data_IF_680020146602
#
_entry.id   IF_680020146602
#
_cell.length_a   1.000
_cell.length_b   1.000
_cell.length_c   1.000
_cell.angle_alpha   90.00
_cell.angle_beta   90.00
_cell.angle_gamma   90.00
#
_symmetry.space_group_name_H-M   'P 1'
#
loop_
_entity.id
_entity.type
_entity.pdbx_description
1 polymer ?
#
# COMPACT_ATOMS: atom_id res chain seq x y z
N UNK A 1 14.43 -15.42 -5.45
CA UNK A 1 13.84 -14.79 -4.16
C UNK A 1 13.02 -15.87 -3.60
N UNK A 2 12.74 -16.05 -2.38
CA UNK A 2 11.66 -16.85 -1.49
C UNK A 2 10.24 -15.89 -1.62
N UNK A 3 9.36 -16.00 -2.64
CA UNK A 3 8.40 -15.30 -2.98
C UNK A 3 7.66 -15.61 -1.87
N UNK A 4 7.43 -16.65 -1.25
CA UNK A 4 6.76 -17.18 0.38
C UNK A 4 4.91 -16.71 -0.18
N UNK A 5 4.33 -15.60 0.90
CA UNK A 5 3.24 -15.63 0.51
C UNK A 5 2.43 -14.94 -0.60
N UNK A 6 3.59 -14.29 -1.60
CA UNK A 6 3.34 -13.91 -3.00
C UNK A 6 3.39 -14.78 -4.29
N UNK A 7 3.65 -16.40 -3.79
CA UNK A 7 3.87 -16.78 -5.17
C UNK A 7 2.51 -16.97 -6.16
N UNK A 8 1.70 -16.84 -5.82
CA UNK A 8 0.34 -17.02 -6.56
C UNK A 8 0.23 -15.50 -7.40
N UNK A 9 0.84 -14.50 -7.14
CA UNK A 9 0.97 -13.37 -7.73
C UNK A 9 2.47 -12.90 -8.28
N UNK A 10 3.27 -14.00 -8.37
CA UNK A 10 4.67 -13.41 -8.55
C UNK A 10 4.39 -12.75 -9.99
N UNK A 11 3.64 -13.26 -10.65
CA UNK A 11 4.18 -12.77 -12.40
C UNK A 11 3.41 -11.32 -12.17
N UNK A 12 2.39 -11.44 -11.97
CA UNK A 12 1.88 -10.05 -12.03
C UNK A 12 2.93 -8.91 -10.98
N UNK A 13 3.31 -9.28 -9.76
CA UNK A 13 4.23 -8.72 -9.38
C UNK A 13 5.94 -7.97 -10.32
N UNK A 14 6.03 -8.64 -11.21
CA UNK A 14 7.24 -8.70 -12.26
C UNK A 14 6.55 -7.57 -12.88
N UNK A 15 5.57 -7.53 -13.69
CA UNK A 15 5.10 -7.00 -14.82
C UNK A 15 4.78 -5.38 -13.73
N UNK A 16 4.14 -5.02 -12.63
CA UNK A 16 4.35 -4.43 -11.88
C UNK A 16 5.91 -3.45 -11.59
N UNK A 17 6.54 -4.28 -11.21
CA UNK A 17 7.86 -3.31 -11.34
C UNK A 17 8.25 -2.80 -12.66
N UNK A 18 8.10 -3.59 -13.83
CA UNK A 18 7.80 -3.13 -14.83
C UNK A 18 7.89 -2.08 -15.18
N UNK A 19 5.86 -2.09 -14.73
CA UNK A 19 5.26 -0.54 -14.83
C UNK A 19 6.20 0.92 -14.12
N UNK A 20 6.92 0.77 -12.89
CA UNK A 20 7.19 1.00 -12.26
C UNK A 20 8.60 1.70 -12.62
N UNK A 21 9.49 0.55 -12.88
CA UNK A 21 10.86 0.87 -13.49
C UNK A 21 10.75 2.05 -14.82
N UNK A 22 9.87 1.49 -15.87
CA UNK A 22 9.76 2.41 -16.73
C UNK A 22 9.50 3.87 -16.76
N UNK A 23 8.29 4.19 -15.32
CA UNK A 23 8.20 5.52 -14.64
C UNK A 23 9.41 6.58 -14.13
N UNK A 24 10.35 5.38 -13.61
CA UNK A 24 11.17 6.26 -12.80
C UNK A 24 12.77 5.71 -13.15
N UNK A 25 12.70 5.60 -14.38
CA UNK A 25 13.92 5.37 -15.38
C UNK A 25 15.28 6.12 -14.69
N UNK A 26 15.03 7.48 -14.33
CA UNK A 26 15.89 8.68 -14.45
C UNK A 26 15.96 8.69 -12.67
N UNK A 27 15.54 7.69 -11.79
CA UNK A 27 15.34 7.79 -10.12
C UNK A 27 16.51 6.52 -9.63
N UNK A 28 17.07 7.10 -8.97
CA UNK A 28 17.52 5.37 -8.05
C UNK A 28 16.48 5.26 -6.95
N UNK A 29 15.42 4.68 -6.99
CA UNK A 29 15.07 4.10 -5.61
C UNK A 29 15.70 3.73 -4.38
N UNK A 30 15.01 4.13 -3.66
CA UNK A 30 15.73 3.40 -2.01
C UNK A 30 15.59 2.34 -1.94
N UNK A 31 16.21 1.65 -1.02
CA UNK A 31 16.10 -0.16 -0.86
C UNK A 31 15.00 -0.26 -0.06
N UNK A 32 13.91 -1.25 -0.78
CA UNK A 32 13.09 -1.12 0.58
C UNK A 32 12.78 -2.89 0.75
N UNK A 33 12.62 -3.46 1.69
CA UNK A 33 12.34 -4.16 2.23
C UNK A 33 11.02 -5.08 1.22
N UNK A 34 11.06 -6.81 1.16
CA UNK A 34 10.20 -7.31 0.56
C UNK A 34 8.93 -6.58 0.53
N UNK A 35 8.43 -6.24 2.16
CA UNK A 35 7.01 -6.25 2.35
C UNK A 35 6.37 -4.75 1.64
N UNK A 36 7.68 -3.53 1.99
CA UNK A 36 7.68 -2.26 1.38
C UNK A 36 7.71 -2.38 -0.27
N UNK A 37 8.24 -2.92 -0.72
CA UNK A 37 7.90 -3.17 -2.66
C UNK A 37 6.92 -4.05 -2.90
N UNK A 38 6.10 -4.86 -2.09
CA UNK A 38 5.10 -5.92 -2.80
C UNK A 38 3.69 -5.98 -2.14
N UNK A 39 4.09 -4.95 -0.79
CA UNK A 39 2.34 -5.06 0.17
C UNK A 39 1.21 -4.23 -0.30
N UNK A 40 1.29 -3.25 -1.02
CA UNK A 40 0.38 -2.24 -1.89
C UNK A 40 0.44 -2.86 -2.98
N UNK A 41 0.95 -3.10 -3.93
CA UNK A 41 0.71 -3.48 -4.89
C UNK A 41 0.14 -5.37 -4.90
N UNK A 42 0.80 -6.31 -3.96
CA UNK A 42 -0.47 -7.63 -3.82
C UNK A 42 -1.89 -7.17 -3.32
N UNK A 43 -2.33 -6.17 -2.18
CA UNK A 43 -3.25 -5.38 -2.29
C UNK A 43 -4.34 -5.34 -3.16
N UNK A 44 -3.81 -4.52 -3.97
CA UNK A 44 -4.37 -4.04 -5.40
C UNK A 44 -4.91 -5.32 -6.38
N UNK A 45 -3.97 -6.27 -6.11
CA UNK A 45 -4.21 -7.55 -7.38
C UNK A 45 -5.12 -8.40 -6.72
N UNK A 46 -4.47 -9.25 -5.77
CA UNK A 46 -5.84 -9.91 -4.86
C UNK A 46 -7.05 -9.48 -5.09
N UNK A 47 -7.47 -8.04 -4.90
CA UNK A 47 -8.49 -7.98 -3.97
C UNK A 47 -9.00 -7.73 -5.61
N UNK A 48 -8.94 -7.51 -6.93
CA UNK A 48 -9.13 -6.93 -8.38
C UNK A 48 -9.75 -8.89 -8.60
N UNK A 49 -8.39 -9.49 -8.38
CA UNK A 49 -8.21 -11.10 -8.74
C UNK A 49 -9.72 -11.72 -8.30
N UNK A 50 -10.25 -11.05 -6.64
CA UNK A 50 -11.25 -12.19 -6.33
C UNK A 50 -12.23 -11.79 -6.91
N UNK A 51 -12.61 -10.84 -8.15
CA UNK A 51 -13.95 -10.23 -8.98
C UNK A 51 -13.51 -11.08 -10.64
N UNK A 52 -12.33 -12.21 -10.53
CA UNK A 52 -12.25 -12.36 -11.40
C UNK A 52 -11.40 -11.23 -12.62
N UNK A 53 -11.11 -10.22 -12.47
CA UNK A 53 -10.74 -9.27 -13.04
C UNK A 53 -8.77 -9.04 -13.10
N UNK A 54 -7.93 -8.88 -14.11
CA UNK A 54 -7.19 -9.75 -14.46
C UNK A 54 -6.43 -8.30 -15.68
N UNK A 55 -7.06 -8.00 -15.54
CA UNK A 55 -6.79 -6.52 -16.69
C UNK A 55 -5.72 -5.77 -16.41
N UNK A 56 -5.01 -5.22 -17.52
CA UNK A 56 -3.78 -4.35 -17.40
C UNK A 56 -4.11 -3.07 -16.72
N UNK A 57 -5.25 -2.39 -16.72
CA UNK A 57 -5.82 -1.57 -15.63
C UNK A 57 -5.29 -1.72 -14.23
N UNK A 58 -5.08 -2.80 -14.11
CA UNK A 58 -5.16 -3.24 -12.57
C UNK A 58 -3.92 -3.35 -12.20
N UNK A 59 -2.47 -3.81 -13.00
CA UNK A 59 -1.21 -3.94 -13.00
C UNK A 59 -0.67 -2.57 -13.01
N UNK A 60 -1.28 -1.36 -13.61
CA UNK A 60 -0.74 0.18 -13.95
C UNK A 60 -1.52 0.89 -12.65
N UNK A 61 -2.61 0.43 -11.87
CA UNK A 61 -3.35 0.96 -10.89
C UNK A 61 -2.47 0.52 -9.34
N UNK A 62 -1.22 -0.75 -9.55
CA UNK A 62 -0.50 -1.11 -8.17
C UNK A 62 0.30 -0.65 -8.49
N UNK A 63 1.11 -0.19 -9.65
CA UNK A 63 2.03 0.68 -9.85
C UNK A 63 1.80 2.06 -9.32
N UNK A 64 0.94 2.77 -9.98
CA UNK A 64 -0.05 3.86 -9.45
C UNK A 64 0.38 3.74 -7.80
N UNK A 65 -0.41 2.86 -6.91
CA UNK A 65 -0.29 3.04 -5.40
C UNK A 65 1.02 2.93 -4.97
N UNK A 66 1.78 2.19 -5.66
CA UNK A 66 3.77 2.32 -5.51
C UNK A 66 4.23 3.35 -5.50
N UNK A 67 4.15 4.19 -6.52
CA UNK A 67 4.92 5.42 -7.01
C UNK A 67 3.96 6.61 -5.74
N UNK A 68 2.89 6.41 -5.39
CA UNK A 68 1.82 6.68 -4.32
C UNK A 68 3.18 6.93 -3.08
N UNK A 69 3.44 5.58 -2.70
CA UNK A 69 4.17 4.90 -1.39
C UNK A 69 5.37 5.19 -1.61
N UNK A 70 6.24 5.19 -2.87
CA UNK A 70 7.19 6.00 -2.74
C UNK A 70 7.70 7.46 -2.56
N UNK A 71 6.81 8.19 -2.61
CA UNK A 71 6.26 9.87 -3.17
C UNK A 71 6.44 10.03 -1.43
N UNK A 72 5.32 9.74 -0.42
CA UNK A 72 5.06 9.53 0.61
C UNK A 72 6.74 8.83 1.67
N UNK A 73 6.91 8.05 1.05
CA UNK A 73 8.14 7.60 2.05
C UNK A 73 9.37 9.06 1.88
N UNK A 74 9.57 9.26 0.79
CA UNK A 74 10.53 10.37 0.84
C UNK A 74 10.25 11.70 1.48
N UNK A 75 9.13 12.15 1.23
CA UNK A 75 8.30 13.21 1.81
C UNK A 75 8.41 13.10 3.47
N UNK A 76 8.27 11.76 4.16
CA UNK A 76 8.58 11.37 5.20
C UNK A 76 9.99 11.72 5.75
N UNK A 77 10.98 10.78 4.97
CA UNK A 77 12.54 10.47 4.84
C UNK A 77 13.24 11.85 4.49
N UNK A 78 12.65 13.15 4.53
CA UNK A 78 13.26 13.88 4.29
C UNK A 78 14.72 14.66 4.84
N UNK A 79 14.67 14.09 6.13
CA UNK A 79 15.85 14.62 6.85
C UNK A 79 16.95 15.52 6.70
N UNK A 80 18.32 15.55 6.23
CA UNK A 80 18.86 16.60 6.40
C UNK A 80 18.73 17.03 4.73
N UNK A 81 17.89 16.59 3.58
CA UNK A 81 18.00 17.15 2.44
C UNK A 81 16.66 17.33 2.18
N UNK A 82 15.45 17.73 2.75
CA UNK A 82 14.53 18.24 2.23
C UNK A 82 14.42 18.55 0.73
N UNK A 83 14.73 19.75 0.61
CA UNK A 83 14.20 20.10 -1.01
C UNK A 83 14.32 18.86 -1.83
N UNK A 84 15.53 17.76 -1.98
CA UNK A 84 15.71 16.45 -2.82
C UNK A 84 14.47 16.09 -2.47
N UNK A 85 14.72 15.63 -1.03
CA UNK A 85 13.79 14.78 -1.09
C UNK A 85 12.06 15.36 -1.58
N UNK A 86 11.70 16.33 -1.22
CA UNK A 86 10.74 17.09 -1.59
C UNK A 86 10.23 16.85 -3.53
N UNK A 87 11.21 17.34 -3.99
CA UNK A 87 11.24 17.29 -5.50
C UNK A 87 10.89 15.79 -5.88
N UNK A 88 11.67 14.77 -5.23
CA UNK A 88 11.72 13.36 -5.84
C UNK A 88 10.40 12.78 -5.48
N UNK A 89 9.71 13.12 -4.15
CA UNK A 89 8.40 13.00 -4.06
C UNK A 89 7.08 13.61 -4.86
N UNK A 90 7.38 14.94 -4.81
CA UNK A 90 6.80 15.70 -5.93
C UNK A 90 6.64 15.20 -7.64
N UNK A 91 7.88 14.39 -8.61
CA UNK A 91 8.00 14.23 -9.58
C UNK A 91 7.61 12.70 -9.29
N UNK A 92 7.36 11.84 -8.49
CA UNK A 92 6.51 10.50 -7.94
C UNK A 92 5.43 10.91 -7.84
N UNK A 93 4.39 11.54 -7.58
CA UNK A 93 3.33 12.25 -7.53
C UNK A 93 3.00 12.70 -8.60
N UNK A 94 3.76 13.50 -9.39
CA UNK A 94 3.05 13.38 -10.99
C UNK A 94 3.08 12.31 -12.05
N UNK A 95 4.25 11.67 -11.68
CA UNK A 95 4.19 9.87 -12.29
C UNK A 95 3.18 9.41 -12.19
N UNK A 96 2.62 8.96 -10.82
CA UNK A 96 1.18 8.25 -10.80
C UNK A 96 0.03 9.38 -11.33
N UNK A 97 -0.02 10.42 -11.31
CA UNK A 97 -0.98 11.02 -12.04
C UNK A 97 -1.21 11.08 -14.13
N UNK A 98 -0.05 10.71 -14.65
CA UNK A 98 0.56 10.42 -16.09
C UNK A 98 0.22 9.43 -16.06
N UNK A 99 0.58 8.11 -15.22
CA UNK A 99 0.06 7.19 -15.21
C UNK A 99 -1.34 6.45 -15.05
N UNK A 100 -2.67 7.27 -14.34
CA UNK A 100 -3.91 6.97 -14.31
C UNK A 100 -4.30 7.54 -15.33
N UNK A 101 -3.87 8.81 -16.33
CA UNK A 101 -4.68 9.57 -17.45
C UNK A 101 -4.17 8.33 -18.63
N UNK A 102 -3.06 7.65 -18.61
CA UNK A 102 -2.55 6.81 -19.49
C UNK A 102 -3.25 5.39 -20.12
N UNK A 103 -3.46 5.33 -18.90
CA UNK A 103 -3.97 3.84 -18.75
C UNK A 103 -5.38 3.61 -18.01
N UNK A 104 -5.98 4.70 -18.13
CA UNK A 104 -7.34 4.88 -17.92
C UNK A 104 -8.03 4.16 -16.80
N UNK A 105 -7.26 4.81 -15.80
CA UNK A 105 -7.55 4.95 -14.55
C UNK A 105 -8.27 6.35 -13.72
N UNK A 106 -8.41 7.27 -14.78
CA UNK A 106 -8.90 8.66 -14.09
C UNK A 106 -9.91 8.90 -12.67
N UNK A 107 -10.72 7.83 -13.51
CA UNK A 107 -12.27 7.78 -12.63
C UNK A 107 -11.98 7.44 -10.76
N UNK A 108 -10.59 6.47 -10.69
CA UNK A 108 -10.14 6.54 -9.15
C UNK A 108 -9.45 7.71 -8.68
N UNK A 109 -9.54 9.02 -9.75
CA UNK A 109 -8.34 10.30 -8.90
C UNK A 109 -9.15 10.32 -7.41
N UNK A 110 -10.58 10.65 -7.28
CA UNK A 110 -11.23 11.20 -6.31
C UNK A 110 -10.64 10.09 -4.67
N UNK A 111 -10.39 9.20 -5.07
CA UNK A 111 -10.05 8.38 -4.04
C UNK A 111 -8.75 8.37 -3.63
N UNK A 112 -8.25 8.27 -4.69
CA UNK A 112 -6.05 8.08 -4.46
C UNK A 112 -6.25 9.74 -3.82
N UNK A 113 -6.72 10.91 -4.10
CA UNK A 113 -6.40 12.37 -3.70
C UNK A 113 -6.48 12.82 -2.71
N UNK A 114 -7.58 12.26 -1.62
CA UNK A 114 -8.55 12.37 -0.49
C UNK A 114 -7.66 11.91 0.08
N UNK A 115 -7.25 10.81 -0.01
CA UNK A 115 -6.26 9.85 1.11
C UNK A 115 -5.01 10.30 1.09
N UNK A 116 -4.12 10.67 -0.03
CA UNK A 116 -2.95 11.23 -0.25
C UNK A 116 -3.11 12.61 0.39
N UNK A 117 -4.31 13.31 -0.01
CA UNK A 117 -4.40 14.84 1.42
C UNK A 117 -4.61 14.42 2.81
N UNK A 118 -5.47 13.31 3.04
CA UNK A 118 -5.01 13.19 4.67
C UNK A 118 -3.77 12.68 5.15
N UNK A 119 -3.05 11.93 4.08
CA UNK A 119 -1.54 11.21 4.44
C UNK A 119 -0.78 12.43 5.23
N UNK A 120 -0.71 13.84 3.84
CA UNK A 120 0.26 14.64 3.82
C UNK A 120 -0.24 15.50 5.14
N UNK A 121 -1.87 15.41 5.62
CA UNK A 121 -2.34 16.66 6.59
C UNK A 121 -1.72 15.52 7.84
N UNK A 122 -1.23 14.50 8.02
CA UNK A 122 -1.12 13.63 9.09
C UNK A 122 0.33 13.73 9.72
N UNK A 123 0.69 13.74 8.19
CA UNK A 123 2.36 13.75 8.87
C UNK A 123 2.53 15.56 9.84
N UNK A 124 1.73 16.87 8.74
CA UNK A 124 2.46 17.72 9.15
C UNK A 124 1.27 17.92 10.83
N UNK A 125 0.68 17.39 10.92
CA UNK A 125 -0.13 17.39 12.65
C UNK A 125 1.04 16.50 13.07
N UNK A 126 1.46 15.41 12.82
CA UNK A 126 2.17 14.69 13.89
C UNK A 126 3.57 15.54 14.11
N UNK A 127 4.12 16.60 13.24
CA UNK A 127 5.07 17.42 12.94
C UNK A 127 4.97 18.41 14.06
N UNK A 128 3.84 19.29 13.85
CA UNK A 128 3.44 20.28 14.44
C UNK A 128 2.85 19.77 16.18
N UNK A 129 2.34 18.78 16.19
CA UNK A 129 2.03 18.43 17.52
C UNK A 129 3.04 17.52 18.49
N UNK A 130 4.64 17.13 17.49
CA UNK A 130 5.37 16.89 17.86
C UNK A 130 5.25 15.30 18.58
N UNK A 131 3.93 14.81 17.72
CA UNK A 131 3.62 12.99 18.09
C UNK A 131 4.53 12.27 17.44
N UNK A 132 4.82 11.07 18.52
CA UNK A 132 5.13 10.25 17.67
C UNK A 132 5.58 9.85 16.27
N UNK A 133 6.36 10.01 15.99
CA UNK A 133 6.50 9.59 14.33
C UNK A 133 5.91 8.14 13.77
N UNK A 134 6.33 7.37 14.58
CA UNK A 134 6.01 5.86 14.20
C UNK A 134 4.23 5.80 14.34
N UNK A 135 3.55 6.44 14.99
CA UNK A 135 2.30 6.30 15.27
C UNK A 135 1.27 6.77 14.29
N UNK A 136 2.05 8.20 13.34
CA UNK A 136 1.80 9.10 12.36
C UNK A 136 2.17 7.75 11.04
N UNK A 137 3.28 7.09 11.22
CA UNK A 137 3.60 5.92 10.26
C UNK A 137 2.48 4.59 10.30
N UNK A 138 2.23 4.83 11.20
CA UNK A 138 1.28 3.49 11.31
C UNK A 138 -0.02 3.46 10.53
N UNK A 139 -0.77 4.38 11.13
CA UNK A 139 -1.76 5.38 10.49
C UNK A 139 -2.14 5.61 8.61
N UNK A 140 -1.05 6.21 8.63
CA UNK A 140 -0.77 6.13 6.81
C UNK A 140 -0.58 4.97 6.27
N UNK A 141 0.34 4.35 6.65
CA UNK A 141 0.12 2.59 6.14
C UNK A 141 -1.47 1.84 6.14
N UNK A 142 -1.91 2.34 7.05
CA UNK A 142 -3.65 1.93 7.12
C UNK A 142 -4.29 2.08 5.71
N UNK A 143 -4.00 3.46 5.49
CA UNK A 143 -4.99 4.01 4.88
C UNK A 143 -4.54 4.17 3.59
N UNK A 144 -2.99 3.69 3.43
CA UNK A 144 -2.74 3.17 1.91
C UNK A 144 -3.49 1.61 1.75
N UNK A 145 -2.96 1.21 2.75
CA UNK A 145 -4.09 -0.18 2.98
C UNK A 145 -4.96 -0.78 2.09
N UNK A 146 -5.66 0.22 3.06
CA UNK A 146 -7.26 0.00 2.45
C UNK A 146 -7.81 1.05 1.10
N UNK A 147 -6.65 2.00 0.61
CA UNK A 147 -7.02 2.33 -0.72
C UNK A 147 -6.42 1.24 -1.44
N UNK A 148 -5.88 0.94 -1.01
CA UNK A 148 -5.42 -0.10 -2.44
C UNK A 148 -6.63 -1.16 -2.76
N UNK A 149 -6.86 -1.72 -1.27
CA UNK A 149 -8.23 -2.67 -1.93
C UNK A 149 -9.01 -2.31 -1.95
N UNK A 150 -9.62 -0.90 -1.87
CA UNK A 150 -10.91 0.01 -2.22
C UNK A 150 -10.70 -0.37 -3.82
N UNK A 151 -9.47 0.59 -4.56
CA UNK A 151 -9.46 0.63 -5.70
C UNK A 151 -9.33 -0.68 -6.64
N UNK A 152 -8.32 -1.92 -6.12
CA UNK A 152 -8.28 -3.26 -6.58
C UNK A 152 -9.88 -3.78 -6.80
N UNK A 153 -10.65 -3.83 -5.77
CA UNK A 153 -12.39 -4.28 -5.76
C UNK A 153 -13.02 -3.37 -6.62
N UNK A 154 -12.91 -2.10 -6.34
CA UNK A 154 -14.22 -1.24 -7.57
C UNK A 154 -13.78 -1.10 -8.88
N UNK A 155 -12.68 -1.34 -9.29
CA UNK A 155 -11.73 -1.76 -10.57
C UNK A 155 -12.34 -2.66 -11.21
N UNK A 156 -12.33 -3.80 -10.39
CA UNK A 156 -12.96 -5.12 -10.98
C UNK A 156 -14.22 -5.58 -10.63
N UNK A 157 -15.12 -4.05 -10.36
CA UNK A 157 -16.24 -4.29 -10.77
C UNK A 157 -17.55 -4.91 -9.17
N UNK A 158 -16.63 -4.78 -8.01
CA UNK A 158 -17.26 -5.31 -6.55
C UNK A 158 -18.37 -4.14 -6.48
N UNK A 159 -19.52 -4.64 -5.91
CA UNK A 159 -20.63 -3.78 -5.14
C UNK A 159 -20.05 -2.74 -3.36
N UNK A 160 -20.53 -1.67 -4.20
CA UNK A 160 -20.25 -0.85 -3.42
C UNK A 160 -19.69 -1.29 -1.51
N UNK A 161 -20.77 -1.82 -1.33
CA UNK A 161 -21.04 -2.10 0.15
C UNK A 161 -19.94 -3.37 0.53
N UNK A 162 -19.42 -3.94 -0.61
CA UNK A 162 -18.57 -4.90 -0.77
C UNK A 162 -17.02 -4.15 -1.18
N UNK A 163 -16.88 -3.36 -1.25
CA UNK A 163 -15.86 -1.90 -1.84
C UNK A 163 -15.67 -1.61 -0.33
N UNK A 164 -15.93 -1.09 0.32
CA UNK A 164 -15.97 -0.59 1.51
C UNK A 164 -15.51 -1.62 2.94
N UNK A 165 -15.84 -2.90 2.73
CA UNK A 165 -15.49 -4.48 3.33
C UNK A 165 -13.95 -4.43 3.03
N UNK A 166 -13.77 -4.24 1.25
CA UNK A 166 -12.84 -4.17 1.41
C UNK A 166 -11.66 -3.40 1.91
N UNK A 167 -12.07 -2.45 1.97
CA UNK A 167 -10.98 -1.03 2.50
C UNK A 167 -11.07 -1.07 3.86
N UNK A 168 -11.93 -1.90 4.97
CA UNK A 168 -11.47 -2.26 6.30
C UNK A 168 -10.63 -3.18 6.20
N UNK A 169 -10.66 -4.13 5.44
CA UNK A 169 -9.22 -5.50 5.37
C UNK A 169 -8.29 -4.88 4.83
N UNK A 170 -7.86 -3.85 3.96
CA UNK A 170 -6.99 -3.32 3.71
C UNK A 170 -6.24 -2.47 4.66
N UNK A 171 -7.36 -1.69 5.12
CA UNK A 171 -7.06 -0.77 6.17
C UNK A 171 -6.14 -1.69 7.65
N UNK A 172 -7.16 -2.56 7.94
CA UNK A 172 -6.49 -3.80 9.23
C UNK A 172 -4.76 -4.02 8.89
N UNK A 173 -4.69 -4.50 7.54
CA UNK A 173 -3.63 -5.38 7.02
C UNK A 173 -2.50 -4.08 7.02
N UNK A 174 -2.62 -3.05 6.76
CA UNK A 174 -1.78 -1.86 6.59
C UNK A 174 -1.38 -1.23 8.00
N UNK A 175 -2.40 -1.56 8.53
CA UNK A 175 -2.05 -1.10 10.40
C UNK A 175 -0.56 -2.08 10.77
N UNK A 176 -0.78 -3.55 10.35
CA UNK A 176 -0.28 -4.39 10.71
C UNK A 176 1.44 -4.32 10.32
N UNK A 177 1.06 -3.68 8.70
CA UNK A 177 2.75 -3.77 8.08
C UNK A 177 3.02 -2.28 8.70
N UNK A 178 2.42 -1.18 9.16
CA UNK A 178 3.31 -0.44 9.55
C UNK A 178 3.46 -0.41 10.97
N UNK A 179 3.03 -1.34 11.82
CA UNK A 179 3.32 -1.86 12.97
C UNK A 179 4.91 -2.42 12.51
N UNK A 180 4.81 -3.02 11.71
CA UNK A 180 5.89 -4.10 11.75
C UNK A 180 7.28 -3.08 11.12
N UNK A 181 6.85 -2.17 10.36
CA UNK A 181 7.58 -1.05 9.94
C UNK A 181 8.23 -0.19 10.88
N UNK A 182 7.71 0.05 12.13
CA UNK A 182 8.17 0.88 12.99
C UNK A 182 8.98 -0.07 14.55
N UNK A 183 9.01 -1.80 14.16
CA UNK A 183 9.44 -2.59 14.65
C UNK A 183 9.15 -2.62 16.11
N UNK A 184 7.51 -2.20 16.07
CA UNK A 184 6.87 -2.70 16.91
C UNK A 184 6.18 -4.41 17.52
N UNK A 185 7.16 -4.76 17.96
CA UNK A 185 7.01 -6.36 18.04
C UNK A 185 5.73 -6.36 18.71
N UNK A 186 4.95 -5.43 19.50
CA UNK A 186 3.66 -5.96 20.47
C UNK A 186 2.57 -5.43 18.77
N UNK A 187 2.51 -6.23 18.30
CA UNK A 187 0.79 -6.55 17.84
C UNK A 187 0.56 -7.30 18.97
N UNK A 188 -1.45 -6.17 19.28
CA UNK A 188 -1.57 -7.03 19.99
C UNK A 188 -2.70 -7.92 20.07
N UNK A 189 -2.83 -8.97 20.61
CA UNK A 189 -4.15 -10.15 19.80
C UNK A 189 -5.31 -8.88 19.44
N UNK A 190 -5.92 -7.77 19.65
CA UNK A 190 -6.84 -7.15 19.44
C UNK A 190 -6.62 -6.67 17.74
N UNK A 191 -5.56 -6.18 17.19
CA UNK A 191 -5.15 -6.11 16.10
C UNK A 191 -5.00 -7.05 15.21
N UNK A 192 -4.59 -8.19 15.86
CA UNK A 192 -4.78 -9.25 15.36
C UNK A 192 -6.49 -9.99 14.59
N UNK A 193 -7.23 -9.76 15.78
CA UNK A 193 -8.99 -10.09 15.82
C UNK A 193 -9.35 -9.14 15.02
N UNK A 194 -9.31 -7.87 15.18
CA UNK A 194 -9.83 -7.00 14.37
C UNK A 194 -9.76 -7.14 12.32
N UNK A 195 -8.10 -7.45 12.19
CA UNK A 195 -7.87 -8.03 11.02
C UNK A 195 -8.67 -9.32 9.84
N UNK A 196 -8.73 -10.09 11.29
CA UNK A 196 -9.56 -11.82 11.08
C UNK A 196 -10.94 -11.35 11.15
N UNK A 197 -11.24 -10.35 11.44
CA UNK A 197 -12.58 -9.97 11.64
C UNK A 197 -13.36 -9.13 10.56
N UNK A 198 -12.01 -8.13 9.59
CA UNK A 198 -12.10 -7.69 8.58
C UNK A 198 -11.73 -8.77 7.02
N UNK A 199 -11.34 -10.25 7.46
CA UNK A 199 -11.31 -11.30 6.42
C UNK A 199 -12.42 -11.79 6.61
N UNK A 200 -13.54 -11.90 7.72
CA UNK A 200 -14.49 -12.67 7.31
C UNK A 200 -16.01 -11.48 6.57
N UNK A 201 -15.43 -10.65 6.00
CA UNK A 201 -16.58 -9.93 5.15
C UNK A 201 -16.14 -10.05 4.03
N UNK A 202 -14.85 -10.48 3.42
CA UNK A 202 -14.75 -10.76 2.28
C UNK A 202 -15.22 -12.27 1.91
N UNK A 203 -15.71 -12.55 0.48
CA UNK A 203 -16.25 -14.31 0.48
C UNK A 203 -14.53 -15.40 0.20
N UNK A 204 -15.23 -16.21 0.46
CA UNK A 204 -14.33 -17.33 0.42
C UNK A 204 -13.50 -17.91 -0.91
N UNK A 205 -12.69 -16.99 -1.15
CA UNK A 205 -12.11 -17.64 -2.71
C UNK A 205 -10.23 -18.12 -2.08
N UNK A 206 -9.95 -19.05 -3.23
CA UNK A 206 -8.78 -19.02 -3.19
C UNK A 206 -7.75 -17.90 -2.63
N UNK A 207 -7.74 -16.89 -3.11
CA UNK A 207 -7.29 -15.78 -2.40
C UNK A 207 -7.13 -15.44 -1.32
N UNK A 208 -8.00 -15.69 -0.41
CA UNK A 208 -8.27 -15.51 1.14
C UNK A 208 -7.16 -15.97 2.03
N UNK A 209 -6.51 -17.55 1.24
CA UNK A 209 -5.20 -17.81 1.83
C UNK A 209 -4.33 -17.14 1.51
N UNK A 210 -3.97 -16.33 0.55
CA UNK A 210 -2.71 -15.95 0.44
C UNK A 210 -3.15 -14.56 1.29
N UNK A 211 -4.48 -14.13 1.52
CA UNK A 211 -4.53 -13.00 3.25
C UNK A 211 -4.70 -13.77 4.40
N UNK A 212 -4.77 -14.44 4.33
CA UNK A 212 -4.56 -15.28 5.52
C UNK A 212 -3.15 -15.18 5.94
N UNK A 213 -2.23 -15.90 5.07
CA UNK A 213 -0.77 -16.42 4.53
C UNK A 213 0.14 -14.59 4.90
N UNK A 214 -0.20 -13.47 4.79
CA UNK A 214 -0.28 -12.39 5.05
C UNK A 214 -0.14 -12.01 5.99
N UNK A 215 -1.09 -12.26 6.51
CA UNK A 215 -1.49 -11.97 8.03
C UNK A 215 -0.65 -12.35 9.10
N UNK A 216 -0.52 -14.05 8.44
CA UNK A 216 0.24 -14.75 9.88
C UNK A 216 1.90 -13.96 9.60
N UNK A 217 2.44 -13.95 8.23
CA UNK A 217 3.61 -13.52 7.70
C UNK A 217 4.14 -11.73 8.44
N UNK A 218 2.93 -11.22 8.49
CA UNK A 218 3.15 -9.65 8.91
C UNK A 218 3.33 -9.70 10.70
N UNK A 219 2.23 -11.11 11.36
CA UNK A 219 2.40 -11.40 12.81
C UNK A 219 4.44 -11.76 13.42
N UNK A 220 4.99 -12.44 12.78
CA UNK A 220 6.25 -12.55 12.69
C UNK A 220 7.42 -11.27 13.27
N UNK A 221 8.02 -11.76 14.90
CA UNK A 221 8.64 -10.33 15.04
C UNK A 221 9.90 -9.91 13.27
N UNK A 222 9.94 -8.74 12.92
CA UNK A 222 10.54 -8.49 12.35
C UNK A 222 11.97 -8.23 12.51
N UNK A 223 12.85 -8.68 11.33
CA UNK A 223 14.10 -8.39 11.50
C UNK A 223 14.24 -6.96 11.29
N UNK A 224 14.79 -6.07 12.02
CA UNK A 224 14.27 -4.68 12.07
C UNK A 224 14.78 -4.36 10.49
N UNK A 225 13.59 -3.52 10.11
CA UNK A 225 13.82 -2.27 8.94
C UNK A 225 12.94 -1.25 9.43
N UNK A 226 13.13 -0.21 9.49
CA UNK A 226 12.76 1.10 10.30
C UNK A 226 11.97 1.71 8.66
N UNK A 227 10.55 2.34 8.99
CA UNK A 227 10.55 3.72 8.18
C UNK A 227 10.48 4.60 8.68
N UNK A 228 10.42 4.29 10.19
CA UNK A 228 10.96 5.57 11.07
C UNK A 228 12.37 6.02 11.13
N UNK A 229 12.96 7.06 11.30
CA UNK A 229 14.60 7.81 11.43
C UNK A 229 15.69 7.02 12.13
#
# INVERSE_FOLDING_TARGET
>A
MDLGVYELIADDLALIEEYVDEEVKDYVRPPLNRWDQNFLPSLVVLSGRHYGYEGRRLLSMAAALKLIFLGTFLHAKAGTEPARSALWGDYLYTKFFALLCRDGNLEFLPYLTEVICRINLRFIHSVARKEDPDAATVEVCGLLGGLATRVGSALAGAPADEVEGWYDVGHALGLLWGMQNCGRSSLTPRHLAEAEEALKKVPDLTERKVWQEMLLDLCKPATVWRMAP
#
